data_IF_550262598949
#
_entry.id   IF_550262598949
#
_cell.length_a   1.000
_cell.length_b   1.000
_cell.length_c   1.000
_cell.angle_alpha   90.00
_cell.angle_beta   90.00
_cell.angle_gamma   90.00
#
_symmetry.space_group_name_H-M   'P 1'
#
loop_
_entity.id
_entity.type
_entity.pdbx_description
1 polymer ?
#
# COMPACT_ATOMS: atom_id res chain seq x y z
N UNK A 1 -41.70 27.50 29.81
CA UNK A 1 -40.48 27.98 29.43
C UNK A 1 -38.84 27.37 29.80
N UNK A 2 -39.12 27.03 31.08
CA UNK A 2 -37.50 25.99 30.79
C UNK A 2 -37.96 24.96 30.81
N UNK A 3 -38.37 24.52 30.85
CA UNK A 3 -38.86 22.67 30.60
C UNK A 3 -38.62 22.56 28.16
N UNK A 4 -39.23 23.49 27.81
CA UNK A 4 -38.91 23.32 26.17
C UNK A 4 -37.76 23.82 25.75
N UNK A 5 -36.91 24.59 26.07
CA UNK A 5 -35.47 24.57 26.29
C UNK A 5 -34.97 23.35 26.63
N UNK A 6 -34.69 22.46 27.22
CA UNK A 6 -34.43 20.94 27.48
C UNK A 6 -34.75 20.11 26.97
N UNK A 7 -36.03 20.05 26.04
CA UNK A 7 -35.84 18.64 25.27
C UNK A 7 -35.72 19.10 23.92
N UNK A 8 -35.53 20.88 23.62
CA UNK A 8 -34.74 20.99 22.70
C UNK A 8 -32.96 20.91 22.31
N UNK A 9 -32.32 20.85 23.67
CA UNK A 9 -30.99 20.96 23.70
C UNK A 9 -30.49 19.20 23.86
N UNK A 10 -31.82 18.06 24.04
CA UNK A 10 -31.69 16.39 24.29
C UNK A 10 -31.88 16.28 23.04
N UNK A 11 -32.64 17.00 21.73
CA UNK A 11 -32.74 16.90 20.88
C UNK A 11 -31.42 17.23 20.39
N UNK A 12 -31.04 18.17 20.18
CA UNK A 12 -29.77 18.39 19.89
C UNK A 12 -28.51 17.76 19.86
N UNK A 13 -28.20 17.52 21.14
CA UNK A 13 -27.52 16.39 21.37
C UNK A 13 -27.43 14.58 20.79
N UNK A 14 -28.97 14.49 20.88
CA UNK A 14 -28.78 13.22 20.42
C UNK A 14 -29.22 13.22 18.56
N UNK A 15 -28.88 14.40 17.94
CA UNK A 15 -28.74 14.43 17.00
C UNK A 15 -27.29 14.63 16.48
N UNK A 16 -26.65 15.41 17.13
CA UNK A 16 -25.12 15.24 17.32
C UNK A 16 -24.19 13.86 17.43
N UNK A 17 -25.11 12.95 18.49
CA UNK A 17 -24.97 11.92 18.38
C UNK A 17 -25.07 10.74 17.13
N UNK A 18 -26.43 10.70 16.33
CA UNK A 18 -26.61 10.11 15.18
C UNK A 18 -25.37 10.40 14.62
N UNK A 19 -25.18 11.36 14.48
CA UNK A 19 -24.46 12.55 13.04
C UNK A 19 -22.67 11.72 13.45
N UNK A 20 -22.18 11.34 14.38
CA UNK A 20 -21.12 11.01 14.84
C UNK A 20 -21.08 9.75 14.46
N UNK A 21 -21.98 8.94 14.71
CA UNK A 21 -22.30 7.20 14.53
C UNK A 21 -22.53 6.97 13.04
N UNK A 22 -22.79 8.26 12.24
CA UNK A 22 -23.33 8.00 10.95
C UNK A 22 -21.56 8.58 10.39
N UNK A 23 -20.72 9.42 11.05
CA UNK A 23 -19.78 10.08 10.65
C UNK A 23 -18.26 8.70 10.27
N UNK A 24 -18.35 8.46 11.95
CA UNK A 24 -17.16 6.63 11.83
C UNK A 24 -17.52 5.46 11.08
N UNK A 25 -19.22 5.51 10.55
CA UNK A 25 -19.04 4.81 9.44
C UNK A 25 -18.32 4.61 8.40
N UNK A 26 -18.72 6.10 7.90
CA UNK A 26 -17.74 7.10 6.55
C UNK A 26 -16.37 6.93 7.38
N UNK A 27 -15.53 5.90 7.45
CA UNK A 27 -14.36 5.72 7.59
C UNK A 27 -14.12 5.75 6.08
N UNK A 28 -12.98 6.70 5.57
CA UNK A 28 -12.44 6.44 4.10
C UNK A 28 -12.25 5.09 3.57
N UNK A 29 -13.01 4.80 2.25
CA UNK A 29 -12.47 3.44 1.72
C UNK A 29 -11.16 3.54 1.53
N UNK A 30 -10.42 2.40 2.16
CA UNK A 30 -8.80 2.66 2.21
C UNK A 30 -8.62 2.85 0.73
N UNK A 31 -8.32 3.46 0.00
CA UNK A 31 -7.98 3.54 -1.48
C UNK A 31 -6.39 3.17 -1.81
N UNK A 32 -6.56 1.80 -2.65
CA UNK A 32 -5.30 1.40 -2.82
C UNK A 32 -4.71 2.57 -3.35
N UNK A 33 -3.32 1.92 -2.92
CA UNK A 33 -2.06 3.12 -3.54
C UNK A 33 -1.23 2.77 -3.84
N UNK A 34 -1.11 2.71 -5.69
CA UNK A 34 0.00 2.52 -6.40
C UNK A 34 0.75 3.70 -6.71
N UNK A 35 1.40 3.32 -6.60
CA UNK A 35 2.82 4.38 -6.93
C UNK A 35 3.17 4.37 -8.06
N UNK A 36 3.40 5.39 -9.18
CA UNK A 36 4.06 5.22 -10.44
C UNK A 36 4.83 6.29 -10.28
N UNK A 37 6.43 6.14 -10.43
CA UNK A 37 7.29 6.41 -9.84
C UNK A 37 7.37 7.05 -11.47
N UNK A 38 8.83 8.49 -11.66
CA UNK A 38 8.95 9.27 -12.70
C UNK A 38 10.48 8.47 -13.14
N UNK A 39 10.71 8.62 -14.39
CA UNK A 39 11.74 7.46 -14.74
C UNK A 39 12.95 8.14 -14.91
N UNK A 40 13.17 9.38 -14.07
CA UNK A 40 14.39 9.89 -14.03
C UNK A 40 14.95 10.06 -12.23
N UNK A 41 16.19 10.76 -12.19
CA UNK A 41 16.78 10.80 -10.99
C UNK A 41 15.92 12.39 -10.40
N UNK A 42 15.55 12.02 -9.39
CA UNK A 42 14.83 13.22 -8.30
C UNK A 42 15.58 14.77 -8.80
N UNK A 43 15.20 15.14 -9.36
CA UNK A 43 15.28 16.53 -9.61
C UNK A 43 14.94 17.68 -8.58
N UNK A 44 14.30 17.44 -7.72
CA UNK A 44 13.51 18.19 -6.79
C UNK A 44 14.61 18.32 -5.85
N UNK A 45 14.53 19.64 -5.66
CA UNK A 45 15.29 20.56 -4.73
C UNK A 45 14.85 20.19 -3.01
N UNK A 46 13.88 19.99 -3.16
CA UNK A 46 13.10 19.23 -1.77
C UNK A 46 12.63 18.00 -1.45
N UNK A 47 13.31 17.13 -2.77
CA UNK A 47 13.68 15.43 -2.48
C UNK A 47 11.81 15.09 -1.76
N UNK A 48 11.05 15.49 -2.79
CA UNK A 48 9.10 15.74 -3.31
C UNK A 48 8.97 14.78 -4.00
N UNK A 49 9.53 14.39 -4.89
CA UNK A 49 8.99 13.65 -6.48
C UNK A 49 9.42 11.72 -5.97
N UNK A 50 8.73 11.19 -5.77
CA UNK A 50 8.86 9.72 -5.60
C UNK A 50 9.86 9.12 -7.49
N UNK A 51 10.96 8.87 -7.49
CA UNK A 51 11.35 8.22 -8.08
C UNK A 51 11.51 7.01 -7.66
N UNK A 52 11.86 6.20 -8.82
CA UNK A 52 12.20 4.82 -9.03
C UNK A 52 13.31 4.28 -8.69
N UNK A 53 14.44 4.72 -9.21
CA UNK A 53 16.00 5.09 -8.82
C UNK A 53 15.67 5.41 -7.10
N UNK A 54 15.15 6.21 -6.72
CA UNK A 54 15.16 6.56 -5.15
C UNK A 54 14.71 5.58 -4.11
N UNK A 55 13.77 5.17 -4.65
CA UNK A 55 12.89 3.95 -4.04
C UNK A 55 14.09 2.82 -3.99
N UNK A 56 14.70 2.11 -5.23
CA UNK A 56 15.83 0.92 -5.27
C UNK A 56 17.05 1.38 -4.53
N UNK A 57 17.50 2.82 -4.31
CA UNK A 57 18.59 3.04 -3.69
C UNK A 57 18.32 3.10 -2.24
N UNK A 58 17.33 3.73 -2.06
CA UNK A 58 16.95 3.64 -0.78
C UNK A 58 16.96 2.44 0.28
N UNK A 59 16.15 0.97 -0.44
CA UNK A 59 16.06 -0.38 -0.38
C UNK A 59 17.50 -0.46 -0.08
N UNK A 60 18.35 -0.42 -1.54
CA UNK A 60 19.66 -0.62 -1.18
C UNK A 60 20.67 -0.06 0.35
N UNK A 61 20.38 1.15 0.79
CA UNK A 61 20.79 1.66 2.00
C UNK A 61 20.63 1.17 2.48
N UNK A 62 19.34 0.85 3.29
CA UNK A 62 18.14 -0.02 4.19
C UNK A 62 18.48 -1.77 4.27
N UNK A 63 19.29 -1.87 3.27
CA UNK A 63 19.87 -3.49 3.24
C UNK A 63 18.86 -3.80 3.47
N UNK A 64 17.58 -3.83 2.67
CA UNK A 64 16.84 -4.45 1.96
C UNK A 64 16.93 -5.73 1.46
N UNK A 65 16.07 -6.86 1.65
CA UNK A 65 16.38 -7.93 1.01
C UNK A 65 15.32 -7.92 -0.57
N UNK A 66 15.70 -8.09 -1.24
CA UNK A 66 14.93 -8.33 -2.74
C UNK A 66 14.49 -9.46 -3.21
N UNK A 67 13.49 -10.09 -2.85
CA UNK A 67 13.10 -11.67 -3.40
C UNK A 67 12.26 -11.60 -4.97
N UNK A 68 13.46 -11.66 -5.61
CA UNK A 68 12.71 -11.99 -6.96
C UNK A 68 12.23 -12.94 -7.59
N UNK A 69 10.87 -12.65 -8.37
CA UNK A 69 10.11 -13.74 -9.08
C UNK A 69 10.15 -13.38 -10.50
N UNK A 70 10.20 -14.31 -11.72
CA UNK A 70 10.35 -14.17 -12.68
C UNK A 70 8.91 -14.64 -13.42
N UNK A 71 8.04 -13.84 -14.25
CA UNK A 71 7.14 -14.57 -14.99
C UNK A 71 7.64 -14.42 -16.66
N UNK A 72 6.79 -15.75 -16.82
CA UNK A 72 7.88 -16.81 -17.98
C UNK A 72 6.45 -15.89 -19.28
N UNK A 73 5.58 -15.46 -19.48
CA UNK A 73 4.11 -14.71 -19.70
C UNK A 73 3.39 -15.64 -20.77
N UNK A 74 3.96 -17.29 -19.87
CA UNK A 74 3.69 -18.74 -19.93
C UNK A 74 2.42 -18.81 -19.04
N UNK A 75 0.96 -18.35 -19.41
CA UNK A 75 -0.60 -18.80 -18.40
C UNK A 75 0.04 -19.88 -17.31
N UNK A 76 0.11 -21.46 -18.01
CA UNK A 76 -0.16 -22.57 -17.14
C UNK A 76 1.45 -22.28 -16.51
N UNK A 77 2.75 -22.35 -16.63
CA UNK A 77 3.47 -22.37 -15.40
C UNK A 77 3.38 -20.76 -14.69
N UNK A 78 2.73 -19.89 -15.57
CA UNK A 78 2.55 -18.28 -14.11
C UNK A 78 1.50 -18.51 -12.85
N UNK A 79 0.63 -19.80 -13.31
CA UNK A 79 0.20 -19.94 -12.15
C UNK A 79 0.94 -20.59 -10.98
N UNK A 80 1.71 -21.17 -10.78
CA UNK A 80 2.66 -20.97 -9.95
C UNK A 80 3.29 -20.53 -9.26
N UNK A 81 3.82 -19.35 -10.52
CA UNK A 81 4.21 -18.30 -10.09
C UNK A 81 3.79 -17.16 -9.11
N UNK A 82 2.33 -17.17 -9.38
CA UNK A 82 1.29 -16.50 -8.75
C UNK A 82 0.69 -17.02 -7.27
N UNK A 83 0.96 -18.19 -7.37
CA UNK A 83 0.42 -18.89 -6.47
C UNK A 83 2.06 -18.55 -4.88
N UNK A 84 2.64 -18.61 -5.54
CA UNK A 84 4.12 -18.25 -4.89
C UNK A 84 4.27 -16.47 -4.11
N UNK A 85 3.82 -16.22 -5.14
CA UNK A 85 3.99 -14.67 -4.87
C UNK A 85 2.77 -14.11 -3.96
N UNK A 86 1.49 -14.98 -3.91
CA UNK A 86 0.59 -14.64 -2.96
C UNK A 86 1.25 -15.29 -1.67
N UNK A 87 1.74 -16.61 -1.55
CA UNK A 87 1.80 -16.83 -0.47
C UNK A 87 3.34 -16.10 0.34
N UNK A 88 4.61 -15.83 -0.47
CA UNK A 88 5.56 -14.84 0.19
C UNK A 88 4.86 -13.46 0.22
N UNK A 89 3.95 -12.79 -0.08
CA UNK A 89 3.24 -11.50 0.35
C UNK A 89 2.11 -11.50 1.48
N UNK A 90 1.51 -12.67 1.47
CA UNK A 90 0.78 -13.10 2.50
C UNK A 90 1.60 -13.46 3.87
N UNK A 91 2.97 -14.04 3.71
CA UNK A 91 3.57 -14.05 4.58
C UNK A 91 4.64 -13.01 5.44
N UNK A 92 4.84 -11.59 4.52
CA UNK A 92 5.50 -10.37 4.91
C UNK A 92 4.29 -9.84 5.76
N UNK A 93 3.27 -9.73 4.66
CA UNK A 93 2.31 -9.14 5.58
C UNK A 93 1.57 -9.72 7.09
N UNK A 94 1.97 -10.94 7.50
CA UNK A 94 1.57 -11.40 8.79
C UNK A 94 2.86 -11.61 9.61
N UNK A 95 3.95 -11.48 9.31
CA UNK A 95 5.12 -11.67 9.86
C UNK A 95 5.31 -9.99 10.01
N UNK A 96 5.04 -8.91 9.25
CA UNK A 96 5.10 -7.40 9.63
C UNK A 96 6.50 -7.07 9.05
N UNK A 97 6.78 -7.79 7.89
CA UNK A 97 8.27 -8.13 7.83
C UNK A 97 8.44 -6.86 6.80
N UNK A 98 9.24 -5.43 7.52
CA UNK A 98 9.36 -4.35 5.93
C UNK A 98 10.74 -4.48 5.46
N UNK A 99 11.82 -5.56 6.32
CA UNK A 99 13.39 -5.80 5.77
C UNK A 99 12.71 -6.66 4.07
N UNK A 100 12.13 -7.35 3.97
CA UNK A 100 11.83 -8.08 2.65
C UNK A 100 11.02 -7.35 1.71
N UNK A 101 11.38 -7.66 0.41
CA UNK A 101 10.41 -6.69 -0.51
C UNK A 101 10.58 -7.68 -1.61
N UNK A 102 8.79 -8.39 -2.30
CA UNK A 102 9.25 -8.83 -3.22
C UNK A 102 9.03 -8.19 -4.72
N UNK A 103 9.56 -8.39 -5.44
CA UNK A 103 9.87 -8.18 -7.18
C UNK A 103 9.48 -9.45 -7.90
N UNK A 104 8.22 -8.88 -8.50
CA UNK A 104 7.72 -9.62 -9.77
C UNK A 104 8.28 -9.07 -11.39
N UNK A 105 9.28 -9.88 -11.78
CA UNK A 105 9.68 -9.20 -13.32
C UNK A 105 8.63 -9.73 -14.12
N UNK A 106 8.21 -8.54 -15.47
CA UNK A 106 7.51 -9.31 -16.67
C UNK A 106 8.32 -9.08 -17.49
N UNK A 107 8.53 -9.99 -18.35
CA UNK A 107 8.74 -10.33 -20.12
C UNK A 107 8.25 -9.42 -20.68
N UNK A 108 8.78 -10.13 -21.74
CA UNK A 108 8.06 -9.13 -22.95
C UNK A 108 6.94 -9.84 -23.57
N UNK A 109 6.89 -11.10 -22.85
CA UNK A 109 6.04 -12.31 -23.37
C UNK A 109 4.96 -12.18 -22.58
N UNK A 110 4.89 -11.29 -21.15
CA UNK A 110 3.92 -11.52 -19.99
C UNK A 110 2.83 -10.23 -21.03
N UNK A 111 1.55 -10.87 -20.54
CA UNK A 111 0.06 -10.02 -21.12
C UNK A 111 -0.43 -8.78 -20.00
N UNK A 112 -1.18 -8.07 -20.63
CA UNK A 112 -2.38 -7.09 -19.59
C UNK A 112 -2.73 -8.13 -18.67
N UNK A 113 -2.84 -9.32 -18.89
CA UNK A 113 -3.88 -10.09 -18.09
C UNK A 113 -3.18 -10.31 -16.75
N UNK A 114 -1.92 -10.86 -16.53
CA UNK A 114 -0.97 -11.18 -15.88
C UNK A 114 -0.40 -9.97 -14.80
N UNK A 115 -0.37 -8.51 -15.35
CA UNK A 115 -0.32 -7.27 -14.55
C UNK A 115 -1.52 -7.38 -13.54
N UNK A 116 -3.22 -7.55 -13.97
CA UNK A 116 -4.13 -7.17 -13.74
C UNK A 116 -3.96 -8.15 -12.82
N UNK A 117 -3.72 -9.81 -13.09
CA UNK A 117 -4.68 -10.89 -11.95
C UNK A 117 -3.11 -10.08 -10.45
N UNK A 118 -1.70 -9.80 -11.27
CA UNK A 118 -1.42 -9.06 -9.53
C UNK A 118 -1.66 -8.46 -8.83
N UNK A 119 -2.39 -7.13 -9.56
CA UNK A 119 -3.11 -6.10 -8.92
C UNK A 119 -4.56 -6.80 -8.00
N UNK A 120 -5.47 -7.75 -8.72
CA UNK A 120 -6.40 -8.45 -7.95
C UNK A 120 -5.88 -8.97 -6.50
N UNK A 121 -4.40 -9.97 -7.11
CA UNK A 121 -3.97 -10.52 -5.36
C UNK A 121 -3.46 -9.34 -4.41
N UNK A 122 -2.88 -8.40 -4.92
CA UNK A 122 -2.58 -7.25 -3.69
C UNK A 122 -4.07 -6.73 -3.34
N UNK A 123 -5.33 -6.29 -4.05
CA UNK A 123 -6.34 -5.63 -3.46
C UNK A 123 -6.84 -7.09 -2.46
N UNK A 124 -7.19 -8.45 -3.10
CA UNK A 124 -7.50 -9.25 -2.15
C UNK A 124 -6.76 -8.99 -0.72
N UNK A 125 -5.68 -9.49 -0.46
CA UNK A 125 -4.91 -9.61 0.49
C UNK A 125 -4.63 -8.23 1.16
N UNK A 126 -5.23 -7.29 1.11
CA UNK A 126 -4.94 -6.03 1.44
C UNK A 126 -3.74 -5.29 1.25
N UNK A 127 -2.97 -5.79 0.32
CA UNK A 127 -1.50 -4.79 0.44
C UNK A 127 -1.64 -3.36 -0.01
N UNK A 128 -1.69 -2.90 0.72
CA UNK A 128 -1.50 -1.45 0.89
C UNK A 128 0.02 -0.41 0.22
N UNK A 129 0.66 -0.98 -0.21
CA UNK A 129 1.68 -0.56 -0.77
C UNK A 129 2.12 -1.80 -1.63
N UNK A 130 2.66 -1.11 -3.15
CA UNK A 130 3.26 -1.74 -4.18
C UNK A 130 3.50 -0.75 -5.05
N UNK A 131 4.47 -0.73 -5.73
CA UNK A 131 4.89 0.13 -7.25
C UNK A 131 5.36 -0.95 -8.30
N UNK A 132 4.84 0.24 -9.55
CA UNK A 132 5.22 -0.64 -10.68
C UNK A 132 6.75 0.00 -11.24
N UNK A 133 7.65 -0.17 -11.70
CA UNK A 133 8.78 0.45 -12.30
C UNK A 133 9.20 -0.64 -13.38
N UNK A 134 9.72 -0.33 -14.54
CA UNK A 134 10.69 -1.02 -15.56
C UNK A 134 10.73 -2.21 -15.40
N UNK A 135 8.84 -2.70 -15.86
CA UNK A 135 8.52 -3.94 -16.16
C UNK A 135 8.73 -5.13 -14.68
N UNK A 136 8.71 -4.29 -13.76
CA UNK A 136 9.28 -5.11 -12.12
C UNK A 136 7.85 -4.40 -11.21
N UNK A 137 7.33 -5.51 -10.99
CA UNK A 137 6.20 -4.86 -9.57
C UNK A 137 6.87 -5.63 -8.60
N UNK A 138 7.05 -4.48 -7.40
CA UNK A 138 7.18 -4.12 -5.84
C UNK A 138 6.14 -4.53 -5.14
N UNK A 139 6.17 -5.49 -4.21
CA UNK A 139 5.56 -5.29 -3.08
C UNK A 139 5.85 -5.09 -1.45
N UNK A 140 5.49 -4.23 -0.84
CA UNK A 140 6.75 -3.48 0.50
C UNK A 140 5.25 -3.72 1.15
N UNK A 141 5.64 -4.22 2.24
CA UNK A 141 5.18 -3.94 4.00
C UNK A 141 5.28 -2.53 4.37
N UNK A 142 3.80 -2.24 4.62
CA UNK A 142 3.65 -0.99 5.79
C UNK A 142 4.64 -1.14 6.73
N UNK A 143 5.41 -0.44 7.18
CA UNK A 143 6.08 -0.17 8.87
C UNK A 143 4.57 0.03 9.47
N UNK A 144 4.61 -0.43 10.57
CA UNK A 144 3.56 -0.29 11.90
C UNK A 144 4.11 0.98 12.63
N UNK A 145 3.53 2.05 12.18
CA UNK A 145 3.44 3.55 12.97
C UNK A 145 2.73 3.24 13.88
N UNK A 146 3.38 2.72 15.07
CA UNK A 146 2.73 3.23 16.45
C UNK A 146 2.84 4.66 16.48
N UNK A 147 1.83 5.32 16.58
CA UNK A 147 1.89 6.47 16.82
C UNK A 147 1.93 6.73 18.49
N UNK A 148 3.09 6.88 18.96
CA UNK A 148 4.01 7.32 19.52
C UNK A 148 3.58 8.80 19.79
N UNK A 149 2.58 9.76 20.56
CA UNK A 149 2.23 10.48 21.01
C UNK A 149 3.62 11.73 21.32
N UNK A 150 3.60 12.35 20.30
CA UNK A 150 5.10 13.36 20.29
C UNK A 150 6.19 12.62 19.96
N UNK A 151 6.65 13.56 18.50
CA UNK A 151 7.79 13.27 17.30
C UNK A 151 7.45 12.43 16.36
N UNK A 152 6.76 12.36 15.92
CA UNK A 152 6.73 11.84 14.38
C UNK A 152 8.05 12.22 13.26
N UNK A 153 9.10 11.33 13.43
CA UNK A 153 10.18 11.81 12.28
C UNK A 153 9.92 10.52 11.29
N UNK A 154 8.96 10.80 10.55
CA UNK A 154 8.26 10.26 9.71
C UNK A 154 10.17 9.91 8.39
N UNK A 155 10.26 8.59 8.43
CA UNK A 155 11.64 8.04 7.60
C UNK A 155 10.60 7.90 6.31
N UNK A 156 9.78 8.39 5.37
CA UNK A 156 9.53 8.11 4.18
C UNK A 156 10.49 7.10 3.40
N UNK A 157 9.98 5.71 2.72
CA UNK A 157 9.81 5.05 2.00
C UNK A 157 8.68 5.18 0.88
#
# INVERSE_FOLDING_TARGET
MAFLYGVQIFLLLAFMHQTDRVLQKYKFPVVLRMALPEDGPDTSYFGRRFSGEGFLNEAKRQRKKITTIYLTGIPAEDIKRFDLVKYESRKIEYTHDTMNIIKVHFNENCTYGQFVNLVNIMVEDKHKRYMYYKDDFYIIKNPIIETVSNNVKMLYL
#
